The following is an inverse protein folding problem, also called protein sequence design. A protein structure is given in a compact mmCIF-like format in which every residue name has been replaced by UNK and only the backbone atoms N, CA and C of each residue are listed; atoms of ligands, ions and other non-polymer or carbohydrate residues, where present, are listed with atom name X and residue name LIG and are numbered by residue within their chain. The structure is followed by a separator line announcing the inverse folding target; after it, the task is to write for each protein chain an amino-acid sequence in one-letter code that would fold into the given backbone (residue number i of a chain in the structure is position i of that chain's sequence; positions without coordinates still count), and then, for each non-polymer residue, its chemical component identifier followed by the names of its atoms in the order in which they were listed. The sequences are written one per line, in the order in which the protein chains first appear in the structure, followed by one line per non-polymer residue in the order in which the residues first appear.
data_IF_721781191805
#
_entry.id   IF_721781191805
#
_cell.length_a   1.000
_cell.length_b   1.000
_cell.length_c   1.000
_cell.angle_alpha   90.00
_cell.angle_beta   90.00
_cell.angle_gamma   90.00
#
_symmetry.space_group_name_H-M   'P 1'
#
loop_
_entity.id
_entity.type
_entity.pdbx_description
1 polymer ?
#
# COMPACT_ATOMS: atom_id res chain seq x y z
N UNK A 1 15.75 -26.68 23.76
CA UNK A 1 14.59 -26.95 24.48
C UNK A 1 14.37 -25.49 24.94
N UNK A 2 13.34 -24.68 24.77
CA UNK A 2 13.02 -23.41 25.54
C UNK A 2 12.76 -23.56 27.07
N UNK A 3 13.78 -22.36 27.69
CA UNK A 3 14.06 -22.24 29.00
C UNK A 3 12.39 -22.00 29.96
N UNK A 4 12.57 -22.98 30.75
CA UNK A 4 11.15 -23.20 31.52
C UNK A 4 10.58 -21.86 32.31
N UNK A 5 11.24 -21.23 32.51
CA UNK A 5 10.88 -20.18 33.40
C UNK A 5 10.51 -18.70 32.79
N UNK A 6 11.30 -19.08 31.08
CA UNK A 6 10.93 -17.96 30.53
C UNK A 6 9.12 -18.00 29.65
N UNK A 7 9.18 -19.53 29.84
CA UNK A 7 7.72 -19.56 29.20
C UNK A 7 6.87 -19.73 30.75
N UNK A 8 7.03 -19.83 31.94
CA UNK A 8 6.32 -19.63 32.82
C UNK A 8 5.77 -17.90 33.03
N UNK A 9 6.91 -16.79 32.15
CA UNK A 9 6.68 -15.82 32.58
C UNK A 9 5.87 -15.39 31.66
N UNK A 10 5.90 -15.84 30.39
CA UNK A 10 5.11 -15.18 29.22
C UNK A 10 3.77 -15.88 29.34
N UNK A 11 3.80 -17.16 30.19
CA UNK A 11 2.10 -17.81 30.48
C UNK A 11 1.36 -17.02 31.72
N UNK A 12 2.53 -16.28 32.48
CA UNK A 12 1.39 -15.65 33.06
C UNK A 12 1.10 -14.11 33.14
N UNK A 13 1.47 -13.43 32.05
CA UNK A 13 1.59 -12.33 31.36
C UNK A 13 0.50 -12.57 30.02
N UNK A 14 0.13 -13.32 29.40
CA UNK A 14 -0.45 -13.11 27.93
C UNK A 14 -1.48 -14.41 28.18
N UNK A 15 -1.04 -15.21 29.52
CA UNK A 15 -2.72 -16.08 29.43
C UNK A 15 -2.56 -17.32 28.34
N UNK A 16 -3.82 -17.67 28.22
CA UNK A 16 -4.36 -19.16 27.39
C UNK A 16 -4.01 -19.12 26.11
N UNK A 17 -3.77 -17.94 26.11
CA UNK A 17 -4.40 -17.56 24.62
C UNK A 17 -2.64 -17.57 23.87
N UNK A 18 -2.16 -17.21 24.08
CA UNK A 18 -0.65 -17.36 23.70
C UNK A 18 -0.20 -18.63 23.76
N UNK A 19 -0.31 -19.52 24.89
CA UNK A 19 -0.33 -21.08 24.52
C UNK A 19 -0.99 -21.89 23.48
N UNK A 20 -2.28 -21.53 23.07
CA UNK A 20 -3.05 -22.11 22.47
C UNK A 20 -2.61 -21.42 20.96
N UNK A 21 -2.10 -19.91 20.77
CA UNK A 21 -1.63 -19.43 19.77
C UNK A 21 -0.18 -20.61 19.26
N UNK A 22 1.14 -21.08 20.01
CA UNK A 22 1.80 -21.25 20.45
C UNK A 22 1.61 -22.90 19.74
N UNK A 23 0.64 -23.68 19.92
CA UNK A 23 0.35 -25.16 19.71
C UNK A 23 0.09 -25.20 18.35
N UNK A 24 -0.48 -24.41 17.37
CA UNK A 24 -1.14 -24.51 16.53
C UNK A 24 0.68 -23.61 15.68
N UNK A 25 1.55 -22.72 16.00
CA UNK A 25 2.22 -22.10 15.55
C UNK A 25 3.23 -22.40 16.40
N UNK A 26 4.47 -23.53 16.07
CA UNK A 26 5.43 -24.02 17.25
C UNK A 26 6.32 -22.71 17.77
N UNK A 27 6.84 -21.95 18.62
CA UNK A 27 7.44 -21.32 19.14
C UNK A 27 9.18 -22.13 19.16
N UNK A 28 9.78 -22.37 17.79
CA UNK A 28 10.73 -23.02 17.47
C UNK A 28 11.87 -21.77 18.09
N UNK A 29 12.82 -22.26 18.60
CA UNK A 29 14.48 -21.53 18.69
C UNK A 29 14.69 -20.38 17.78
N UNK A 30 15.07 -19.01 18.07
CA UNK A 30 15.15 -18.22 16.88
C UNK A 30 15.91 -19.02 15.82
N UNK A 31 16.07 -19.11 14.80
CA UNK A 31 17.04 -19.69 13.68
C UNK A 31 18.14 -19.01 13.99
N UNK A 32 18.61 -18.01 14.92
CA UNK A 32 19.54 -17.07 15.23
C UNK A 32 20.30 -17.75 16.31
N UNK A 33 19.77 -18.00 17.31
CA UNK A 33 20.03 -18.43 18.49
C UNK A 33 20.67 -20.12 18.24
N UNK A 34 19.95 -20.84 16.80
CA UNK A 34 20.53 -21.95 17.40
C UNK A 34 21.29 -21.67 16.17
N UNK A 35 21.53 -21.26 15.05
CA UNK A 35 23.14 -20.64 14.62
C UNK A 35 24.16 -20.14 15.46
N UNK A 36 23.77 -19.58 16.30
CA UNK A 36 24.79 -18.87 17.21
C UNK A 36 25.00 -20.46 17.92
N UNK A 37 24.38 -21.05 18.41
CA UNK A 37 25.15 -22.48 19.46
C UNK A 37 25.96 -23.50 18.51
N UNK A 38 25.37 -23.50 16.95
CA UNK A 38 25.87 -24.45 16.29
C UNK A 38 27.24 -23.67 15.91
N UNK A 39 27.27 -22.33 15.61
CA UNK A 39 28.90 -21.75 15.13
C UNK A 39 29.73 -22.17 16.85
N UNK A 40 29.21 -21.94 17.89
CA UNK A 40 30.27 -22.03 19.06
C UNK A 40 30.69 -23.40 19.03
N UNK A 41 30.14 -24.22 18.56
CA UNK A 41 30.05 -25.77 19.02
C UNK A 41 30.91 -26.54 17.87
N UNK A 42 30.94 -25.89 16.64
CA UNK A 42 31.22 -26.80 15.37
C UNK A 42 32.62 -25.63 14.59
N UNK A 43 32.85 -24.54 14.76
CA UNK A 43 33.72 -23.46 14.25
C UNK A 43 35.11 -23.42 15.34
N UNK A 44 36.01 -24.26 15.33
CA UNK A 44 36.93 -24.46 16.31
C UNK A 44 37.87 -23.30 16.30
N UNK A 45 37.52 -22.18 15.64
CA UNK A 45 38.57 -20.86 15.66
C UNK A 45 37.81 -19.77 16.04
N UNK A 46 36.29 -20.44 16.62
CA UNK A 46 35.76 -19.32 16.67
C UNK A 46 35.84 -18.13 17.64
N UNK A 47 36.54 -16.79 17.38
CA UNK A 47 36.75 -15.94 18.53
C UNK A 47 35.83 -15.38 19.53
N UNK A 48 34.86 -15.53 19.38
CA UNK A 48 33.40 -14.95 20.22
C UNK A 48 32.72 -16.20 21.04
N UNK A 49 33.00 -15.62 22.24
CA UNK A 49 32.00 -16.59 22.98
C UNK A 49 30.25 -16.45 23.01
N UNK A 50 30.05 -17.81 23.27
CA UNK A 50 28.32 -17.92 23.44
C UNK A 50 27.56 -16.70 23.73
N UNK A 51 27.91 -15.82 24.19
CA UNK A 51 27.24 -14.58 24.76
C UNK A 51 27.40 -13.41 23.53
N UNK A 52 28.28 -13.23 23.13
CA UNK A 52 28.49 -12.88 22.28
C UNK A 52 28.02 -12.99 20.37
N UNK A 53 27.88 -14.61 20.41
CA UNK A 53 27.52 -14.61 19.12
C UNK A 53 25.66 -14.45 19.62
N UNK A 54 25.44 -14.88 20.96
CA UNK A 54 23.35 -14.89 20.85
C UNK A 54 23.18 -13.11 20.81
N UNK A 55 24.00 -12.04 20.97
CA UNK A 55 23.99 -10.88 20.36
C UNK A 55 24.09 -10.23 19.04
N UNK A 56 25.00 -11.09 18.43
CA UNK A 56 25.11 -11.27 17.34
C UNK A 56 23.96 -11.08 15.82
N UNK A 57 24.39 -10.09 15.25
CA UNK A 57 22.94 -10.19 13.64
C UNK A 57 22.90 -11.39 13.03
N UNK A 58 21.79 -11.63 12.53
CA UNK A 58 21.10 -12.85 11.33
C UNK A 58 22.63 -13.23 10.69
N UNK A 59 22.71 -11.76 10.10
CA UNK A 59 23.81 -11.85 8.68
C UNK A 59 25.12 -11.92 9.47
N UNK A 60 25.44 -11.11 10.53
CA UNK A 60 27.14 -11.83 10.96
C UNK A 60 27.27 -13.15 11.40
N UNK A 61 26.15 -13.70 11.75
CA UNK A 61 26.37 -15.54 11.97
C UNK A 61 26.43 -15.99 11.14
N UNK A 62 25.45 -15.76 10.07
CA UNK A 62 25.41 -16.37 8.64
C UNK A 62 27.20 -16.39 8.11
N UNK A 63 27.49 -14.67 7.84
CA UNK A 63 29.04 -15.00 7.72
C UNK A 63 29.95 -16.08 8.12
N UNK A 64 29.89 -16.08 9.16
CA UNK A 64 30.96 -17.14 10.47
C UNK A 64 30.83 -18.17 9.79
N UNK A 65 29.30 -18.64 9.32
CA UNK A 65 29.04 -20.45 9.04
C UNK A 65 29.36 -20.05 8.10
N UNK A 66 29.14 -19.23 7.05
CA UNK A 66 29.56 -19.70 5.36
C UNK A 66 31.33 -19.30 5.47
N UNK A 67 31.93 -18.59 6.14
CA UNK A 67 33.60 -18.83 5.77
C UNK A 67 33.77 -20.11 6.24
N UNK A 68 33.04 -20.76 7.24
CA UNK A 68 33.29 -22.49 7.64
C UNK A 68 32.73 -23.06 6.41
N UNK A 69 31.98 -23.00 5.91
CA UNK A 69 31.64 -24.31 5.04
C UNK A 69 32.15 -23.58 3.67
N UNK A 70 32.76 -23.15 3.71
CA UNK A 70 33.52 -22.49 2.23
C UNK A 70 32.49 -21.87 1.17
N UNK A 71 31.32 -21.24 1.65
CA UNK A 71 30.52 -20.91 0.63
C UNK A 71 30.19 -19.40 0.64
N UNK A 72 30.14 -19.15 -0.77
CA UNK A 72 29.54 -17.64 -0.54
C UNK A 72 28.20 -17.23 -0.21
N UNK A 73 28.35 -16.43 0.17
CA UNK A 73 26.98 -15.69 0.92
C UNK A 73 26.18 -14.87 -0.32
N UNK A 74 25.80 -15.35 -0.68
CA UNK A 74 24.53 -14.31 -1.71
C UNK A 74 24.07 -13.09 -0.33
N UNK A 75 24.72 -12.08 -0.45
CA UNK A 75 24.25 -10.48 0.49
C UNK A 75 23.74 -10.28 -0.82
N UNK A 76 22.28 -10.14 -0.38
CA UNK A 76 21.14 -9.52 -1.57
C UNK A 76 21.57 -8.08 -0.83
N UNK A 77 21.65 -7.04 -1.39
CA UNK A 77 21.97 -6.00 -0.77
C UNK A 77 20.57 -5.34 -0.51
N UNK A 78 20.39 -5.26 0.28
CA UNK A 78 18.67 -4.95 0.89
C UNK A 78 18.62 -2.96 0.97
N UNK A 79 19.58 -2.50 0.07
CA UNK A 79 18.99 -0.95 -0.60
C UNK A 79 17.50 -1.22 -0.95
N UNK A 80 16.86 -0.85 0.54
CA UNK A 80 15.39 -1.07 0.57
C UNK A 80 14.37 -0.42 -0.34
N UNK A 81 15.19 0.43 -1.62
CA UNK A 81 14.66 1.03 -2.87
C UNK A 81 13.96 -0.09 -3.96
N UNK A 82 14.73 -1.01 -4.15
CA UNK A 82 14.57 -1.85 -4.95
C UNK A 82 14.18 -3.60 -4.70
N UNK A 83 14.22 -3.77 -3.17
CA UNK A 83 13.73 -4.86 -2.65
C UNK A 83 12.04 -5.35 -2.56
N UNK A 84 11.19 -3.61 -2.37
CA UNK A 84 9.88 -3.69 -2.46
C UNK A 84 9.54 -4.19 -3.60
N UNK A 85 9.72 -3.19 -4.21
CA UNK A 85 9.30 -3.08 -6.35
C UNK A 85 9.52 -5.02 -6.29
N UNK A 86 10.58 -5.03 -6.24
CA UNK A 86 10.96 -6.64 -7.19
C UNK A 86 9.66 -7.68 -6.16
N UNK A 87 9.78 -7.38 -4.52
CA UNK A 87 8.56 -8.46 -3.87
C UNK A 87 7.66 -8.39 -4.60
N UNK A 88 7.06 -7.14 -5.05
CA UNK A 88 5.57 -7.01 -5.68
C UNK A 88 5.60 -7.71 -6.70
N UNK A 89 6.17 -7.04 -7.59
CA UNK A 89 6.20 -7.66 -9.06
C UNK A 89 6.20 -9.47 -9.04
N UNK A 90 7.15 -9.79 -8.24
CA UNK A 90 7.82 -11.34 -8.09
C UNK A 90 6.07 -11.94 -7.54
N UNK A 91 5.71 -11.22 -6.36
CA UNK A 91 4.22 -11.99 -5.33
C UNK A 91 3.61 -11.89 -6.60
N UNK A 92 3.14 -10.83 -7.74
CA UNK A 92 2.35 -10.69 -8.62
C UNK A 92 2.47 -12.01 -9.59
N UNK A 93 3.62 -11.97 -10.22
CA UNK A 93 4.47 -13.37 -11.01
C UNK A 93 3.87 -14.37 -10.31
N UNK A 94 4.40 -14.74 -9.25
CA UNK A 94 3.92 -15.99 -8.72
C UNK A 94 2.36 -16.19 -8.03
N UNK A 95 1.84 -15.24 -7.83
CA UNK A 95 0.04 -15.67 -7.57
C UNK A 95 -0.88 -16.01 -8.46
N UNK A 96 0.23 -15.51 -10.02
CA UNK A 96 -0.46 -16.17 -11.31
C UNK A 96 0.11 -17.47 -11.74
N UNK A 97 1.58 -17.89 -11.56
CA UNK A 97 2.46 -18.96 -12.23
C UNK A 97 2.20 -20.28 -11.02
N UNK A 98 2.35 -20.22 -10.06
CA UNK A 98 1.97 -20.93 -8.79
C UNK A 98 0.69 -21.88 -9.21
N UNK A 99 0.82 -22.90 -8.88
CA UNK A 99 -0.35 -23.83 -9.17
C UNK A 99 -1.20 -23.46 -7.52
N UNK A 100 -2.94 -23.60 -8.04
CA UNK A 100 -3.91 -23.56 -6.52
C UNK A 100 -3.51 -24.47 -5.63
N UNK A 101 -3.11 -23.72 -4.27
CA UNK A 101 -2.79 -23.81 -2.98
C UNK A 101 -3.00 -23.16 -1.88
N UNK A 102 -2.41 -23.33 -0.96
CA UNK A 102 -2.25 -22.25 0.30
C UNK A 102 -1.24 -21.76 0.24
N UNK A 103 0.14 -21.67 -0.86
CA UNK A 103 1.73 -21.00 -1.13
C UNK A 103 1.30 -19.61 -1.71
N UNK A 104 0.03 -20.13 -3.50
CA UNK A 104 -0.20 -18.86 -3.93
C UNK A 104 -1.24 -18.16 -3.25
N UNK A 105 -2.20 -18.76 -2.28
CA UNK A 105 -3.07 -18.01 -1.79
C UNK A 105 -2.18 -16.95 -0.66
N UNK A 106 -1.30 -17.29 -0.04
CA UNK A 106 -0.07 -16.38 1.04
C UNK A 106 0.70 -15.31 0.09
N UNK A 107 0.82 -15.71 -1.18
CA UNK A 107 1.40 -15.08 -2.20
C UNK A 107 0.48 -13.67 -2.41
N UNK A 108 -0.70 -14.25 -2.62
CA UNK A 108 -1.39 -13.03 -3.29
C UNK A 108 -2.21 -12.69 -2.07
N UNK A 109 -2.04 -13.06 -0.80
CA UNK A 109 -2.26 -12.30 0.12
C UNK A 109 -0.82 -10.72 0.36
N UNK A 110 0.04 -11.18 0.35
CA UNK A 110 1.01 -10.12 0.53
C UNK A 110 1.23 -8.92 -1.04
N UNK A 111 0.45 -9.26 -1.93
CA UNK A 111 0.03 -8.18 -3.18
C UNK A 111 -0.59 -7.08 -2.42
N UNK A 112 -1.46 -6.96 -1.68
CA UNK A 112 -2.25 -5.65 -1.08
C UNK A 112 -1.00 -5.40 0.24
N UNK A 113 -0.60 -5.85 0.78
CA UNK A 113 0.53 -5.53 2.09
C UNK A 113 1.71 -5.19 1.43
N UNK A 114 1.84 -5.22 0.52
CA UNK A 114 3.30 -5.09 -0.28
C UNK A 114 3.00 -3.74 -0.88
N UNK A 115 1.96 -3.34 -1.66
CA UNK A 115 1.29 -2.30 -2.06
C UNK A 115 0.97 -1.13 -1.05
N UNK A 116 0.82 -1.18 0.34
CA UNK A 116 0.50 -0.51 1.30
C UNK A 116 1.71 -0.17 1.88
N UNK A 117 2.72 -1.09 2.13
CA UNK A 117 4.31 -0.79 2.71
C UNK A 117 4.90 -0.06 1.62
N UNK A 118 4.86 -0.65 0.41
CA UNK A 118 5.45 0.15 -0.48
C UNK A 118 4.75 1.96 -0.85
N UNK A 119 3.65 2.52 -0.70
CA UNK A 119 2.81 4.06 -1.03
C UNK A 119 3.24 4.15 0.13
N UNK A 120 3.49 3.77 1.26
CA UNK A 120 4.06 4.20 2.89
C UNK A 120 5.40 4.99 2.05
N UNK A 121 6.55 3.70 2.04
CA UNK A 121 7.71 3.98 1.72
C UNK A 121 7.64 5.17 0.59
N UNK A 122 6.95 5.41 -0.62
CA UNK A 122 7.06 6.17 -1.72
C UNK A 122 6.51 7.79 -1.12
N UNK A 123 6.05 7.93 -0.06
CA UNK A 123 6.25 9.08 0.69
C UNK A 123 7.42 9.48 1.82
N UNK A 124 8.45 8.90 1.94
CA UNK A 124 9.52 9.40 3.21
C UNK A 124 10.46 9.77 2.38
N UNK A 125 11.50 10.33 3.28
CA UNK A 125 12.25 10.98 2.26
C UNK A 125 13.48 10.42 1.62
N UNK A 126 14.34 10.70 0.80
CA UNK A 126 15.34 9.93 0.21
C UNK A 126 15.18 8.81 -0.19
N UNK A 127 13.76 8.33 -0.66
CA UNK A 127 13.39 7.19 -0.97
C UNK A 127 12.99 7.33 -2.08
N UNK A 128 13.51 6.49 -3.64
CA UNK A 128 13.69 6.65 -4.91
C UNK A 128 13.15 5.50 -5.38
N UNK A 129 12.62 5.65 -6.85
CA UNK A 129 12.48 4.53 -7.27
C UNK A 129 11.38 3.47 -6.97
N UNK A 130 10.10 3.88 -6.37
CA UNK A 130 8.92 3.77 -5.74
C UNK A 130 7.50 4.31 -6.50
N UNK A 131 8.10 5.45 -7.74
CA UNK A 131 6.82 5.46 -8.45
C UNK A 131 6.32 4.73 -9.60
N UNK A 132 6.90 3.36 -9.94
CA UNK A 132 5.46 2.45 -10.35
C UNK A 132 4.65 2.12 -9.40
N UNK A 133 4.72 2.54 -7.82
CA UNK A 133 3.84 2.09 -6.96
C UNK A 133 2.85 2.94 -6.41
N UNK A 134 3.58 4.44 -6.52
CA UNK A 134 3.37 5.15 -5.99
C UNK A 134 4.22 6.88 -6.88
N UNK A 135 3.36 7.28 -7.93
CA UNK A 135 3.95 8.77 -8.07
C UNK A 135 3.70 9.57 -7.57
N UNK A 136 4.63 11.04 -7.33
CA UNK A 136 4.55 11.82 -7.02
C UNK A 136 4.54 13.13 -7.68
N UNK A 137 3.40 13.52 -8.62
CA UNK A 137 2.51 14.36 -9.38
C UNK A 137 3.33 15.86 -8.72
N UNK A 138 3.74 16.76 -9.13
CA UNK A 138 3.86 18.33 -9.21
C UNK A 138 2.45 18.99 -8.96
N UNK A 139 2.32 19.04 -7.72
CA UNK A 139 0.72 20.05 -7.13
C UNK A 139 -0.12 19.41 -6.77
N UNK A 140 0.21 17.87 -6.37
CA UNK A 140 -1.18 17.03 -5.73
C UNK A 140 -0.22 16.08 -4.27
N UNK A 141 -0.95 16.75 -3.32
CA UNK A 141 -0.78 15.97 -1.84
C UNK A 141 -1.34 14.78 -1.78
N UNK A 142 -1.00 13.66 -1.56
CA UNK A 142 -1.56 12.46 -0.93
C UNK A 142 -0.50 11.71 -0.43
N UNK A 143 -0.96 11.11 1.08
CA UNK A 143 -0.27 10.37 2.01
C UNK A 143 -1.25 9.07 2.70
N UNK A 144 -1.22 7.97 1.54
CA UNK A 144 -2.48 7.42 1.74
C UNK A 144 -1.97 6.56 2.83
N UNK A 145 -0.90 6.23 4.14
CA UNK A 145 -0.34 5.65 4.72
C UNK A 145 0.34 6.60 5.68
N UNK A 146 0.47 6.42 6.68
CA UNK A 146 1.45 7.03 7.88
C UNK A 146 1.86 6.58 9.19
N UNK A 147 3.05 6.18 9.27
CA UNK A 147 3.75 5.25 10.66
C UNK A 147 2.65 5.83 11.57
N UNK A 148 2.48 5.60 12.58
CA UNK A 148 1.69 5.60 14.34
C UNK A 148 2.73 6.45 14.94
N UNK A 149 2.54 7.31 16.03
CA UNK A 149 3.25 7.78 16.89
C UNK A 149 3.79 6.78 17.19
N UNK A 150 5.62 7.00 17.80
CA UNK A 150 6.32 6.28 18.44
C UNK A 150 6.92 5.00 17.56
N UNK A 151 6.07 4.34 16.23
CA UNK A 151 6.73 3.25 15.46
C UNK A 151 8.11 3.53 14.71
N UNK A 152 8.46 2.42 14.63
CA UNK A 152 10.12 2.97 14.33
C UNK A 152 9.88 1.82 12.62
N UNK A 153 10.03 2.96 11.93
CA UNK A 153 9.93 2.25 10.47
C UNK A 153 10.74 1.56 9.98
N UNK A 154 11.93 1.05 10.81
CA UNK A 154 13.57 0.75 10.47
C UNK A 154 13.00 -0.99 10.81
N UNK A 155 12.05 -1.37 11.80
CA UNK A 155 11.39 -2.40 12.49
C UNK A 155 10.41 -2.61 11.62
N UNK A 156 9.31 -1.71 11.46
CA UNK A 156 8.08 -1.97 10.44
C UNK A 156 8.69 -2.89 8.88
N UNK A 157 9.29 -1.88 7.96
CA UNK A 157 10.03 -2.03 6.82
C UNK A 157 11.07 -3.60 7.14
N UNK A 158 11.72 -4.05 7.82
CA UNK A 158 12.69 -5.28 7.82
C UNK A 158 11.27 -6.12 8.31
N UNK A 159 10.50 -6.59 9.09
CA UNK A 159 9.22 -7.09 9.40
C UNK A 159 8.20 -7.44 8.00
N UNK A 160 8.28 -6.33 7.62
CA UNK A 160 7.47 -6.87 6.08
C UNK A 160 8.58 -7.88 5.15
N UNK A 161 9.72 -6.94 4.91
CA UNK A 161 10.73 -7.94 3.70
C UNK A 161 11.14 -9.03 4.60
N UNK A 162 11.18 -9.38 5.66
CA UNK A 162 11.10 -10.67 5.95
C UNK A 162 10.07 -11.53 5.42
N UNK A 163 8.80 -11.24 6.72
CA UNK A 163 7.76 -12.48 6.38
C UNK A 163 7.55 -12.30 4.62
N UNK A 164 7.65 -11.59 3.76
CA UNK A 164 7.54 -11.55 2.49
C UNK A 164 8.96 -12.53 1.87
N UNK A 165 9.92 -12.56 2.60
CA UNK A 165 10.88 -13.24 1.80
C UNK A 165 10.82 -14.80 2.43
N UNK A 166 9.99 -15.04 3.11
CA UNK A 166 9.81 -16.22 3.90
C UNK A 166 8.35 -16.89 3.09
N UNK A 167 7.38 -16.07 2.87
CA UNK A 167 6.97 -16.87 2.28
C UNK A 167 6.72 -17.15 0.74
N UNK A 168 7.57 -16.18 0.22
CA UNK A 168 8.17 -16.93 -1.23
C UNK A 168 8.95 -17.74 -1.24
N UNK A 169 9.38 -18.26 -0.04
CA UNK A 169 10.14 -19.37 0.46
C UNK A 169 9.54 -20.70 0.19
N UNK A 170 7.84 -20.67 0.66
CA UNK A 170 6.75 -21.78 0.55
C UNK A 170 6.97 -21.99 2.02
N UNK A 171 7.29 -20.71 2.91
CA UNK A 171 6.65 -20.68 4.58
C UNK A 171 5.26 -20.31 4.20
N UNK A 172 4.49 -21.00 5.69
CA UNK A 172 3.29 -20.87 5.57
C UNK A 172 3.23 -19.58 6.45
N UNK A 173 2.29 -18.33 5.87
CA UNK A 173 2.14 -16.71 6.15
C UNK A 173 0.78 -16.54 7.53
N UNK A 174 1.13 -16.68 8.27
CA UNK A 174 0.80 -15.66 9.46
C UNK A 174 -0.13 -14.57 9.46
N UNK A 175 -1.19 -14.52 8.30
CA UNK A 175 -2.23 -13.46 7.76
C UNK A 175 -2.63 -12.71 9.22
N UNK A 176 -2.75 -13.03 10.05
CA UNK A 176 -3.72 -12.30 11.36
C UNK A 176 -2.36 -11.66 12.11
N UNK A 177 -1.35 -12.26 12.18
CA UNK A 177 -0.17 -11.57 12.72
C UNK A 177 0.69 -10.26 11.65
N UNK A 178 0.52 -10.51 10.06
CA UNK A 178 0.45 -9.52 9.47
C UNK A 178 -0.08 -8.78 9.62
N UNK A 179 -1.43 -8.53 9.58
CA UNK A 179 -2.40 -7.64 9.46
C UNK A 179 -2.53 -6.50 11.25
N UNK A 180 -2.61 -7.79 11.97
CA UNK A 180 -2.27 -6.98 13.66
C UNK A 180 -0.95 -5.76 13.52
N UNK A 181 0.07 -6.39 12.85
CA UNK A 181 1.17 -5.51 12.91
C UNK A 181 1.37 -4.21 11.60
N UNK A 182 0.52 -4.41 10.67
CA UNK A 182 0.38 -3.29 10.06
C UNK A 182 -0.63 -2.00 10.76
N UNK A 183 -2.08 -2.78 11.63
CA UNK A 183 -2.85 -1.88 12.44
C UNK A 183 -2.02 -1.26 13.33
N UNK A 184 -0.71 -1.94 14.21
CA UNK A 184 -0.23 -1.47 14.75
C UNK A 184 0.83 -0.60 14.56
N UNK A 185 1.54 -0.37 13.12
CA UNK A 185 2.15 0.38 13.07
C UNK A 185 2.15 1.25 11.71
N UNK A 186 0.75 1.44 11.37
CA UNK A 186 0.16 2.52 9.97
C UNK A 186 -1.09 2.85 10.98
N UNK A 187 -1.57 3.92 10.14
CA UNK A 187 -2.58 4.34 10.16
C UNK A 187 -2.95 5.32 8.92
N UNK A 188 -4.30 5.53 8.22
CA UNK A 188 -4.61 5.87 7.16
C UNK A 188 -5.15 7.53 7.47
N UNK A 189 -4.07 8.46 7.09
CA UNK A 189 -4.66 9.85 7.33
C UNK A 189 -5.64 10.51 6.72
N UNK A 190 -6.05 9.94 5.28
CA UNK A 190 -7.12 10.29 4.07
C UNK A 190 -6.68 9.48 3.14
N UNK A 191 -7.81 8.81 2.75
CA UNK A 191 -8.04 8.02 1.46
C UNK A 191 -8.21 8.94 0.38
N UNK A 192 -8.10 10.14 -0.14
CA UNK A 192 -8.46 10.98 -1.25
C UNK A 192 -7.23 12.02 -1.32
N UNK A 193 -6.53 11.69 -2.79
CA UNK A 193 -5.68 12.63 -2.58
C UNK A 193 -6.00 14.37 -3.04
N UNK A 194 -5.25 15.18 -2.18
CA UNK A 194 -5.81 16.85 -2.31
C UNK A 194 -5.27 16.94 -4.14
N UNK A 195 -5.71 17.76 -4.71
CA UNK A 195 -5.51 18.11 -5.96
C UNK A 195 -5.68 19.84 -6.01
N UNK A 196 -5.51 20.45 -5.16
CA UNK A 196 -6.15 21.72 -4.31
C UNK A 196 -4.67 22.51 -5.22
N UNK A 197 -3.78 22.28 -5.46
CA UNK A 197 -2.34 23.07 -5.87
C UNK A 197 -2.05 22.64 -7.06
N UNK A 198 -2.74 21.97 -7.90
CA UNK A 198 -2.92 21.33 -9.20
C UNK A 198 -3.68 22.16 -10.28
N UNK A 199 -3.45 22.26 -11.25
CA UNK A 199 -3.69 23.03 -12.61
C UNK A 199 -4.17 22.55 -14.24
N UNK A 200 -4.51 22.78 -14.73
CA UNK A 200 -4.37 22.04 -15.82
C UNK A 200 -3.35 22.53 -16.82
N UNK A 201 -2.80 23.22 -16.57
CA UNK A 201 -1.12 23.37 -17.48
C UNK A 201 -0.08 22.75 -16.53
N UNK A 202 -0.58 22.41 -15.16
CA UNK A 202 0.74 21.18 -14.60
C UNK A 202 0.33 20.22 -15.36
N UNK A 203 -0.44 19.98 -15.17
CA UNK A 203 -1.30 17.99 -15.51
C UNK A 203 -0.73 18.09 -16.75
N UNK A 204 -0.89 19.25 -17.90
CA UNK A 204 -0.33 18.84 -19.42
C UNK A 204 1.37 18.74 -19.26
N UNK A 205 2.27 19.92 -18.27
CA UNK A 205 3.71 19.44 -18.61
C UNK A 205 4.07 18.00 -17.84
N UNK A 206 3.45 17.63 -16.82
CA UNK A 206 3.39 16.45 -15.62
C UNK A 206 3.01 15.12 -16.49
N UNK A 207 2.10 15.03 -17.96
CA UNK A 207 1.10 14.27 -17.71
C UNK A 207 1.35 12.58 -17.72
N UNK A 208 2.77 12.40 -18.14
CA UNK A 208 2.92 10.76 -17.21
C UNK A 208 2.92 10.65 -16.37
N UNK A 209 3.14 11.57 -15.46
CA UNK A 209 3.17 11.50 -13.53
C UNK A 209 1.64 11.34 -13.37
N UNK A 210 0.92 11.95 -13.68
CA UNK A 210 -0.50 12.30 -13.71
C UNK A 210 -1.17 10.75 -13.96
N UNK A 211 -1.13 10.63 -15.25
CA UNK A 211 -1.45 9.48 -15.50
C UNK A 211 -0.94 8.00 -15.22
N UNK A 212 0.01 7.80 -14.51
CA UNK A 212 0.21 6.86 -13.84
C UNK A 212 0.05 6.74 -12.52
N UNK A 213 -0.47 8.18 -11.85
CA UNK A 213 -0.91 8.34 -10.02
C UNK A 213 -2.84 7.88 -10.47
N UNK A 214 -3.22 8.42 -11.11
CA UNK A 214 -4.56 8.27 -11.27
C UNK A 214 -4.59 6.59 -11.49
N UNK A 215 -3.77 6.02 -11.95
CA UNK A 215 -4.26 4.38 -12.00
C UNK A 215 -3.71 3.86 -11.23
N UNK A 216 -2.37 4.60 -10.13
CA UNK A 216 -2.17 4.17 -9.04
C UNK A 216 -3.28 4.46 -7.79
N UNK A 217 -3.89 5.20 -7.80
CA UNK A 217 -5.04 5.79 -6.03
C UNK A 217 -5.74 4.73 -6.50
N UNK A 218 -6.28 4.14 -7.49
CA UNK A 218 -7.54 3.43 -7.06
C UNK A 218 -6.84 1.81 -6.72
N UNK A 219 -5.94 1.32 -7.20
CA UNK A 219 -4.65 0.01 -6.57
C UNK A 219 -4.63 0.26 -5.36
N UNK A 220 -4.06 1.64 -4.82
CA UNK A 220 -3.38 1.89 -3.31
C UNK A 220 -5.02 2.14 -2.43
N UNK A 221 -6.14 2.52 -2.69
CA UNK A 221 -7.31 2.35 -1.96
C UNK A 221 -7.52 1.25 -1.89
N UNK A 222 -7.99 0.28 -2.70
CA UNK A 222 -8.26 -1.33 -2.99
C UNK A 222 -7.20 -2.30 -1.78
N UNK A 223 -6.00 -1.88 -1.84
CA UNK A 223 -5.38 -2.11 -1.41
C UNK A 223 -4.95 -1.89 0.48
N UNK A 224 -5.58 -0.76 1.03
CA UNK A 224 -5.73 -0.20 2.13
C UNK A 224 -7.03 -0.92 2.33
N UNK A 225 -7.94 -0.87 2.24
CA UNK A 225 -9.68 -1.69 2.37
C UNK A 225 -9.17 -3.12 2.46
N UNK A 226 -8.34 -4.08 1.59
CA UNK A 226 -8.17 -5.18 1.89
C UNK A 226 -7.26 -5.75 3.02
N UNK A 227 -6.21 -4.31 3.56
CA UNK A 227 -5.60 -5.05 4.53
C UNK A 227 -6.34 -4.30 6.03
N UNK A 228 -6.90 -3.56 5.71
CA UNK A 228 -8.36 -3.12 7.31
C UNK A 228 -7.77 -2.46 8.09
N UNK A 229 -6.78 -1.58 7.21
CA UNK A 229 -6.33 -0.33 8.31
C UNK A 229 -6.94 0.95 8.42
N UNK A 230 -8.07 0.97 7.82
CA UNK A 230 -8.85 2.17 7.39
C UNK A 230 -9.74 2.10 8.46
N UNK A 231 -10.50 3.14 8.78
CA UNK A 231 -11.57 2.94 9.71
C UNK A 231 -12.92 2.97 9.37
N UNK A 232 -13.84 2.45 10.49
CA UNK A 232 -15.15 2.48 9.78
C UNK A 232 -16.03 3.32 8.59
N UNK A 233 -15.30 4.53 9.32
CA UNK A 233 -16.28 5.96 8.55
C UNK A 233 -15.45 6.17 7.17
N UNK A 234 -13.90 6.15 6.69
CA UNK A 234 -13.05 6.01 6.04
C UNK A 234 -13.48 4.99 4.86
N UNK A 235 -13.72 3.76 5.44
CA UNK A 235 -14.56 2.91 4.52
C UNK A 235 -16.07 3.17 4.06
N UNK A 236 -16.63 3.66 4.80
CA UNK A 236 -18.03 3.94 4.32
C UNK A 236 -17.67 5.20 3.64
N UNK A 237 -17.56 5.97 3.72
CA UNK A 237 -17.00 6.97 2.65
C UNK A 237 -16.67 6.88 1.65
N UNK A 238 -15.60 5.79 1.19
CA UNK A 238 -14.95 5.89 -0.18
C UNK A 238 -16.11 4.30 -0.54
N UNK A 239 -16.17 3.98 -0.19
CA UNK A 239 -17.40 2.76 -1.08
C UNK A 239 -18.79 3.82 -1.17
N UNK A 240 -19.50 4.44 -0.73
CA UNK A 240 -20.20 5.47 -1.56
C UNK A 240 -20.05 6.45 -2.67
N UNK A 241 -18.69 6.86 -2.10
CA UNK A 241 -18.15 7.73 -3.33
C UNK A 241 -17.47 6.51 -4.68
N UNK A 242 -17.59 5.48 -4.38
CA UNK A 242 -17.51 4.66 -5.25
C UNK A 242 -18.68 4.47 -5.96
N UNK A 243 -19.65 4.00 -5.14
CA UNK A 243 -21.22 3.91 -5.66
C UNK A 243 -21.71 4.93 -6.23
N UNK A 244 -21.35 6.30 -6.05
CA UNK A 244 -22.26 7.49 -6.77
C UNK A 244 -20.96 7.31 -7.96
N UNK A 245 -20.21 7.53 -8.18
CA UNK A 245 -19.10 7.21 -9.49
C UNK A 245 -19.53 6.16 -10.31
N UNK A 246 -19.62 4.78 -9.67
CA UNK A 246 -20.86 3.63 -10.38
C UNK A 246 -21.90 4.57 -11.25
N UNK A 247 -22.58 4.94 -10.15
CA UNK A 247 -23.85 5.33 -10.67
C UNK A 247 -23.74 6.69 -11.89
N UNK A 248 -22.83 7.40 -11.85
CA UNK A 248 -22.87 8.44 -13.00
C UNK A 248 -22.17 7.80 -14.05
N UNK A 249 -21.19 6.73 -13.80
CA UNK A 249 -20.82 5.93 -15.12
C UNK A 249 -21.92 5.38 -15.75
N UNK A 250 -22.91 4.87 -14.94
CA UNK A 250 -23.91 3.62 -15.60
C UNK A 250 -25.26 4.89 -16.35
N UNK A 251 -25.26 5.99 -15.51
CA UNK A 251 -26.06 6.84 -16.45
C UNK A 251 -25.34 7.87 -17.85
N UNK A 252 -24.13 8.04 -17.87
CA UNK A 252 -23.37 7.93 -19.00
C UNK A 252 -23.62 7.12 -19.94
N UNK A 253 -23.15 5.70 -19.49
CA UNK A 253 -23.29 4.38 -20.81
C UNK A 253 -24.61 4.53 -21.03
N UNK A 254 -25.66 5.25 -20.50
CA UNK A 254 -27.16 4.62 -20.86
C UNK A 254 -27.40 5.58 -21.73
N UNK A 255 -27.21 6.95 -21.88
CA UNK A 255 -27.00 8.05 -22.95
C UNK A 255 -27.08 7.27 -24.30
N UNK A 256 -25.95 6.33 -24.43
CA UNK A 256 -25.88 6.03 -25.88
C UNK A 256 -25.00 6.97 -26.75
N UNK A 257 -24.01 7.40 -26.53
CA UNK A 257 -23.39 8.10 -27.37
C UNK A 257 -22.74 7.09 -28.59
N UNK A 258 -23.69 7.65 -29.70
CA UNK A 258 -23.16 7.39 -30.94
C UNK A 258 -21.95 8.35 -31.10
N UNK A 259 -20.84 8.43 -31.47
CA UNK A 259 -20.06 8.87 -31.37
C UNK A 259 -19.81 8.69 -33.09
N UNK A 260 -19.90 10.29 -33.90
CA UNK A 260 -19.92 10.73 -34.72
C UNK A 260 -18.76 10.25 -35.09
N UNK A 261 -18.82 9.12 -36.12
CA UNK A 261 -17.36 8.59 -36.42
C UNK A 261 -16.88 9.62 -37.88
N UNK A 262 -17.70 10.23 -38.63
CA UNK A 262 -18.00 11.00 -40.24
C UNK A 262 -17.74 12.05 -39.94
N UNK A 263 -17.21 13.01 -41.15
CA UNK A 263 -17.31 14.36 -41.27
C UNK A 263 -18.75 14.96 -41.52
N UNK A 264 -20.06 13.94 -41.58
CA UNK A 264 -21.25 13.79 -42.25
C UNK A 264 -22.25 13.67 -40.48
N UNK A 265 -21.69 12.88 -40.06
CA UNK A 265 -22.97 12.23 -39.04
C UNK A 265 -23.15 12.85 -37.96
N UNK A 266 -24.27 13.81 -38.20
CA UNK A 266 -24.89 14.99 -37.30
C UNK A 266 -26.14 13.95 -37.29
N UNK A 267 -26.11 14.37 -35.25
CA UNK A 267 -26.78 13.51 -34.47
C UNK A 267 -28.66 14.10 -35.20
N UNK A 268 -29.00 12.50 -35.71
CA UNK A 268 -30.40 12.84 -36.07
C UNK A 268 -31.71 13.44 -34.51
N UNK A 269 -31.10 13.75 -33.61
CA UNK A 269 -31.79 14.37 -32.62
C UNK A 269 -31.92 15.67 -32.70
N UNK A 270 -32.80 16.36 -32.77
CA UNK A 270 -32.99 17.59 -33.67
C UNK A 270 -33.09 18.31 -32.40
N UNK A 271 -31.62 18.50 -31.58
CA UNK A 271 -31.68 19.35 -30.46
C UNK A 271 -31.57 20.45 -30.86
N UNK A 272 -32.70 21.12 -30.71
CA UNK A 272 -32.96 22.88 -30.97
C UNK A 272 -32.27 23.24 -29.46
N UNK A 273 -31.45 23.79 -29.74
CA UNK A 273 -30.67 24.90 -28.74
C UNK A 273 -31.64 25.67 -29.06
N UNK A 274 -32.62 26.25 -28.24
CA UNK A 274 -34.07 27.58 -28.67
C UNK A 274 -32.52 29.00 -28.43
N UNK A 275 -32.52 29.33 -29.60
CA UNK A 275 -31.86 30.41 -29.86
C UNK A 275 -31.92 31.50 -28.52
N UNK A 276 -31.19 32.22 -28.19
CA UNK A 276 -30.92 33.26 -27.13
C UNK A 276 -32.55 33.44 -26.96
N UNK A 277 -32.76 33.42 -26.15
CA UNK A 277 -34.30 33.89 -26.09
C UNK A 277 -34.23 35.52 -26.09
N UNK A 278 -35.08 35.97 -26.74
CA UNK A 278 -34.80 37.55 -27.62
C UNK A 278 -36.48 37.84 -26.61
N UNK A 279 -36.16 38.99 -26.10
CA UNK A 279 -37.28 39.32 -25.05
C UNK A 279 -38.27 39.90 -26.13
N UNK A 280 -39.40 39.35 -26.34
CA UNK A 280 -40.37 40.67 -26.69
C UNK A 280 -40.53 42.11 -26.16
N UNK A 281 -40.80 42.59 -27.31
CA UNK A 281 -40.04 44.70 -26.63
C UNK A 281 -41.78 44.74 -26.19
N UNK A 282 -43.17 43.66 -26.55
CA UNK A 282 -44.64 43.75 -26.33
C UNK A 282 -44.89 43.21 -25.49
N UNK A 283 -44.09 42.45 -24.65
CA UNK A 283 -45.40 41.62 -23.71
C UNK A 283 -45.38 42.32 -22.36
N UNK A 284 -46.91 42.64 -22.03
CA UNK A 284 -46.76 43.44 -20.69
C UNK A 284 -46.42 43.14 -19.68
N UNK A 285 -45.98 41.24 -19.24
CA UNK A 285 -45.41 40.92 -18.34
C UNK A 285 -44.01 41.00 -17.72
N UNK A 286 -43.10 41.78 -18.83
CA UNK A 286 -41.77 41.57 -18.78
C UNK A 286 -41.87 43.37 -17.74
N UNK A 287 -41.65 43.47 -16.31
CA UNK A 287 -41.85 44.76 -15.76
C UNK A 287 -40.45 45.05 -16.04
N UNK A 288 -40.07 46.07 -17.32
CA UNK A 288 -38.59 46.79 -16.93
C UNK A 288 -38.16 47.32 -15.48
N UNK A 289 -37.22 46.78 -15.28
CA UNK A 289 -36.06 47.15 -14.39
C UNK A 289 -36.05 48.28 -14.50
N UNK A 290 -36.24 49.49 -14.05
CA UNK A 290 -35.69 51.12 -14.10
C UNK A 290 -34.88 50.99 -12.77
N UNK A 291 -33.76 51.43 -13.16
CA UNK A 291 -32.50 51.69 -12.32
C UNK A 291 -32.91 52.74 -11.53
N UNK A 292 -32.57 52.77 -10.12
CA UNK A 292 -32.48 54.49 -9.39
C UNK A 292 -31.73 55.21 -9.57
N UNK A 293 -32.16 56.57 -9.88
CA UNK A 293 -31.20 57.28 -10.19
C UNK A 293 -31.06 57.62 -8.97
N UNK A 294 -29.51 57.74 -8.35
CA UNK A 294 -29.09 57.85 -7.46
C UNK A 294 -28.62 59.52 -7.82
N UNK A 295 -29.24 60.20 -7.51
CA UNK A 295 -29.03 62.17 -6.98
C UNK A 295 -27.62 61.86 -5.59
N UNK A 296 -26.65 61.99 -6.57
CA UNK A 296 -25.43 62.69 -5.42
C UNK A 296 -26.08 63.75 -4.58
N UNK A 297 -25.98 63.73 -3.36
CA UNK A 297 -26.39 65.12 -2.44
C UNK A 297 -25.13 65.02 -1.55
#
# INVERSE_FOLDING_TARGET
MPDPKVLEKVQKYLGQVLIDYAKVNPIRTSQRLSLARWIHKNVSNCAHTLEKLERMGMTELRKIRAEFEEKEIYQMDLRTKRSIVVALDEAVRLSEQLPQGQHRNDIAFLIPVLTVAGAWLSRQEKQEGLASILDRPYGVCWNPVELRDGADASAFRDFIAFQTFQTMQGAPLDRGMVLNTLRKYLHVPTMTPDYSNSNTSMQSVFRDQYVNFYSQVPTIQKAILAVGICSSIQEYEYLEKVREADREMAIFESFGYETCEDEFDYSTLNIQIEEDYVPNPNNPRIRKFIEPIFIDF
#
